data_IF_553724333245
#
_entry.id   IF_553724333245
#
_cell.length_a   1.000
_cell.length_b   1.000
_cell.length_c   1.000
_cell.angle_alpha   90.00
_cell.angle_beta   90.00
_cell.angle_gamma   90.00
#
_symmetry.space_group_name_H-M   'P 1'
#
loop_
_entity.id
_entity.type
_entity.pdbx_description
1 polymer ?
#
# COMPACT_ATOMS: atom_id res chain seq x y z
N UNK A 1 2.82 13.90 3.02
CA UNK A 1 2.66 12.07 2.89
C UNK A 1 2.04 11.35 4.19
N UNK A 2 0.85 10.33 3.40
CA UNK A 2 0.47 9.86 4.65
C UNK A 2 1.10 9.14 5.65
N UNK A 3 1.20 9.75 6.39
CA UNK A 3 1.92 9.26 7.97
C UNK A 3 1.58 8.08 8.62
N UNK A 4 0.59 6.91 7.97
CA UNK A 4 0.58 5.94 8.57
C UNK A 4 1.37 4.84 7.63
N UNK A 5 1.81 4.78 6.55
CA UNK A 5 2.83 4.67 5.92
C UNK A 5 3.94 4.02 6.29
N UNK A 6 4.50 4.69 7.21
CA UNK A 6 5.85 4.30 7.84
C UNK A 6 5.47 3.46 9.03
N UNK A 7 3.67 2.75 9.46
CA UNK A 7 3.85 1.46 10.13
C UNK A 7 3.65 0.38 9.37
N UNK A 8 3.94 0.42 7.99
CA UNK A 8 4.05 -0.48 7.18
C UNK A 8 5.55 -1.01 7.01
N UNK A 9 6.60 0.12 7.56
CA UNK A 9 7.89 -0.05 6.58
C UNK A 9 7.95 -2.11 7.02
N UNK A 10 7.94 -2.63 8.17
CA UNK A 10 7.75 -4.13 8.07
C UNK A 10 7.33 -4.75 6.52
N UNK A 11 6.44 -4.88 6.11
CA UNK A 11 5.49 -5.20 4.83
C UNK A 11 6.43 -4.40 3.83
N UNK A 12 6.84 -3.28 3.68
CA UNK A 12 6.97 -2.89 3.02
C UNK A 12 9.30 -3.24 2.07
N UNK A 13 9.61 -3.64 3.67
CA UNK A 13 10.66 -4.10 3.93
C UNK A 13 10.82 -5.80 3.07
N UNK A 14 9.29 -6.78 3.73
CA UNK A 14 8.87 -7.79 3.20
C UNK A 14 8.57 -8.19 1.59
N UNK A 15 8.04 -6.97 0.97
CA UNK A 15 7.80 -6.86 -0.32
C UNK A 15 8.84 -6.14 -1.30
N UNK A 16 9.67 -6.31 -0.88
CA UNK A 16 11.03 -5.36 -1.60
C UNK A 16 10.03 -3.98 -2.24
N UNK A 17 9.57 -3.33 -1.77
CA UNK A 17 8.96 -1.70 -2.27
C UNK A 17 10.38 -1.10 -1.35
N UNK A 18 10.38 0.03 -2.23
CA UNK A 18 11.53 0.75 -1.01
C UNK A 18 10.88 2.13 -0.55
N UNK A 19 11.32 2.05 0.83
CA UNK A 19 10.88 3.40 1.76
C UNK A 19 11.61 4.53 1.85
N UNK A 20 11.52 5.16 0.42
CA UNK A 20 11.18 6.07 -0.03
C UNK A 20 9.96 7.35 -0.29
N UNK A 21 10.00 8.54 -0.39
CA UNK A 21 8.82 8.71 -0.40
C UNK A 21 7.90 9.21 -1.47
N UNK A 22 8.27 8.87 -2.78
CA UNK A 22 7.76 8.75 -3.79
C UNK A 22 7.10 7.22 -3.74
N UNK A 23 7.66 6.42 -3.87
CA UNK A 23 7.48 5.01 -3.26
C UNK A 23 5.91 4.69 -2.27
N UNK A 24 5.95 5.47 -0.81
CA UNK A 24 5.26 5.84 -0.21
C UNK A 24 4.07 6.74 -0.55
N UNK A 25 4.03 7.41 -1.50
CA UNK A 25 2.74 8.03 -2.07
C UNK A 25 2.02 7.17 -2.78
N UNK A 26 2.95 6.04 -3.80
CA UNK A 26 1.83 5.34 -4.43
C UNK A 26 1.55 4.20 -3.35
N UNK A 27 2.32 3.59 -2.58
CA UNK A 27 1.61 2.48 -1.48
C UNK A 27 0.39 3.02 -0.77
N UNK A 28 0.27 4.44 -0.69
CA UNK A 28 -1.02 5.03 0.09
C UNK A 28 -2.14 4.92 -0.94
N UNK A 29 -1.69 5.48 -2.15
CA UNK A 29 -2.78 5.37 -3.23
C UNK A 29 -3.60 3.77 -3.39
N UNK A 30 -2.40 2.57 -3.47
CA UNK A 30 -2.38 1.19 -3.86
C UNK A 30 -3.80 0.64 -2.46
N UNK A 31 -3.36 1.38 -0.82
CA UNK A 31 -3.78 0.90 0.08
C UNK A 31 -5.40 1.58 0.07
N UNK A 32 -5.74 2.72 -0.35
CA UNK A 32 -6.63 3.21 -0.59
C UNK A 32 -7.97 2.93 -1.62
N UNK A 33 -7.08 2.00 -2.87
CA UNK A 33 -7.79 1.42 -3.95
C UNK A 33 -8.43 0.07 -3.36
N UNK A 34 -7.62 -1.00 -2.87
CA UNK A 34 -7.42 -2.02 -2.05
C UNK A 34 -8.86 -1.69 -0.75
N UNK A 35 -8.73 -1.00 0.26
CA UNK A 35 -9.61 -0.78 0.95
C UNK A 35 -11.21 0.37 0.31
N UNK A 36 -11.12 0.84 -0.93
CA UNK A 36 -12.31 1.20 -1.62
C UNK A 36 -12.37 2.39 -0.81
N UNK A 37 -11.31 2.87 -0.08
CA UNK A 37 -11.63 4.49 0.77
C UNK A 37 -10.65 5.41 -0.06
N UNK A 38 -10.76 5.47 -1.81
CA UNK A 38 -10.51 6.63 -2.65
C UNK A 38 -10.75 7.98 -2.02
N UNK A 39 -9.51 8.80 -1.80
CA UNK A 39 -9.89 10.27 -1.62
C UNK A 39 -9.89 10.41 0.15
N UNK A 40 -10.00 9.13 1.09
CA UNK A 40 -9.69 9.12 2.11
C UNK A 40 -8.95 10.07 2.83
N UNK A 41 -8.53 10.65 4.06
CA UNK A 41 -7.64 11.25 5.05
C UNK A 41 -6.90 10.10 5.59
N UNK A 42 -5.84 10.02 5.79
CA UNK A 42 -5.02 9.25 6.55
C UNK A 42 -5.46 8.55 8.01
N UNK A 43 -6.42 9.82 8.73
CA UNK A 43 -6.69 9.16 10.12
C UNK A 43 -7.95 8.29 9.65
N UNK A 44 -8.67 8.32 8.50
CA UNK A 44 -9.65 7.27 8.37
C UNK A 44 -9.21 6.20 7.61
N UNK A 45 -8.32 6.11 7.07
CA UNK A 45 -7.64 4.98 6.10
C UNK A 45 -6.95 4.24 7.34
N UNK A 46 -6.02 4.54 8.37
CA UNK A 46 -4.83 3.86 9.05
C UNK A 46 -5.70 2.92 9.93
N UNK A 47 -7.03 3.36 11.00
CA UNK A 47 -7.57 2.58 11.88
C UNK A 47 -8.45 1.21 11.30
N UNK A 48 -8.86 1.31 9.99
CA UNK A 48 -9.72 0.57 9.02
C UNK A 48 -8.74 -0.73 8.77
N UNK A 49 -7.36 0.27 8.27
CA UNK A 49 -6.09 -1.01 7.82
C UNK A 49 -5.44 -1.80 9.12
N UNK A 50 -5.41 -0.73 10.33
CA UNK A 50 -4.52 -1.65 10.85
C UNK A 50 -5.59 -2.82 12.04
N UNK A 51 -6.90 -2.52 11.90
CA UNK A 51 -7.98 -3.48 12.07
C UNK A 51 -7.83 -4.80 11.43
N UNK A 52 -8.01 -4.46 10.11
CA UNK A 52 -8.02 -5.82 8.97
C UNK A 52 -6.40 -6.22 8.82
N UNK A 53 -5.40 -5.63 9.11
CA UNK A 53 -4.09 -6.58 9.32
C UNK A 53 -3.94 -7.41 10.64
N UNK A 54 -4.75 -7.21 11.58
CA UNK A 54 -5.07 -8.26 12.67
C UNK A 54 -5.60 -9.19 12.06
N UNK A 55 -5.92 -9.67 11.21
CA UNK A 55 -6.47 -10.79 10.55
C UNK A 55 -5.45 -11.43 9.73
N UNK A 56 -4.77 -12.60 10.20
CA UNK A 56 -3.48 -13.22 8.91
C UNK A 56 -3.94 -13.41 7.78
N UNK A 57 -4.90 -14.51 7.33
CA UNK A 57 -5.69 -14.08 6.27
C UNK A 57 -5.37 -13.33 5.84
N UNK A 58 -6.67 -12.06 6.15
CA UNK A 58 -6.46 -10.53 5.61
C UNK A 58 -5.16 -10.06 5.39
N UNK A 59 -4.16 -10.57 5.73
CA UNK A 59 -2.60 -9.24 5.87
C UNK A 59 -2.24 -9.98 4.77
N UNK A 60 -2.22 -11.78 4.55
CA UNK A 60 -2.02 -12.21 3.68
C UNK A 60 -2.08 -11.80 2.01
N UNK A 61 -3.43 -11.81 1.99
CA UNK A 61 -4.04 -11.27 0.73
C UNK A 61 -4.10 -9.95 0.46
N UNK A 62 -4.09 -9.08 1.80
CA UNK A 62 -3.91 -7.44 1.52
C UNK A 62 -2.34 -7.37 0.49
N UNK A 63 -0.99 -8.53 1.54
CA UNK A 63 0.37 -8.34 1.00
C UNK A 63 0.28 -8.88 -0.84
N UNK A 64 -0.27 -9.81 -0.97
CA UNK A 64 -0.81 -9.95 -2.39
C UNK A 64 -1.05 -8.75 -3.28
N UNK A 65 -2.15 -8.14 -3.34
CA UNK A 65 -2.51 -6.99 -3.79
C UNK A 65 -1.89 -5.99 -3.73
N UNK A 66 -1.14 -6.17 -2.65
CA UNK A 66 -0.19 -4.27 -3.02
C UNK A 66 1.40 -4.71 -3.72
N UNK A 67 1.62 -5.99 -3.66
CA UNK A 67 2.74 -6.75 -4.46
C UNK A 67 2.59 -6.10 -5.92
N UNK A 68 1.27 -7.40 -6.37
CA UNK A 68 0.64 -7.09 -7.29
C UNK A 68 0.38 -5.53 -8.11
N UNK A 69 -0.18 -4.55 -7.57
CA UNK A 69 0.03 -3.27 -7.99
C UNK A 69 1.23 -2.50 -8.09
N UNK A 70 2.68 -3.26 -7.26
CA UNK A 70 3.52 -2.48 -7.07
C UNK A 70 4.00 -3.17 -8.41
N UNK A 71 4.10 -4.29 -8.71
CA UNK A 71 4.94 -4.57 -10.22
C UNK A 71 4.01 -4.09 -11.60
N UNK A 72 2.69 -4.08 -11.23
CA UNK A 72 1.74 -3.45 -12.34
C UNK A 72 2.38 -2.37 -13.01
N UNK A 73 2.72 -1.14 -12.04
CA UNK A 73 3.07 -0.02 -11.92
C UNK A 73 4.38 0.04 -13.59
N UNK A 74 5.53 -0.62 -12.82
CA UNK A 74 6.60 -0.58 -14.21
C UNK A 74 6.19 -1.10 -15.36
N UNK A 75 5.11 -1.92 -15.54
CA UNK A 75 3.90 -2.00 -16.98
C UNK A 75 3.42 -0.52 -17.87
N UNK A 76 3.43 0.02 -16.86
CA UNK A 76 2.50 1.63 -16.97
C UNK A 76 3.84 2.42 -17.34
N UNK A 77 4.96 2.40 -16.57
CA UNK A 77 6.01 3.38 -16.82
C UNK A 77 6.91 2.94 -18.17
N UNK A 78 7.03 2.10 -18.64
CA UNK A 78 7.54 1.43 -19.85
C UNK A 78 6.34 1.73 -21.06
N UNK A 79 5.26 1.65 -21.03
CA UNK A 79 4.24 1.89 -22.14
C UNK A 79 4.24 3.33 -22.36
N UNK A 80 5.00 4.59 -21.41
CA UNK A 80 5.19 5.40 -21.80
C UNK A 80 6.62 6.44 -22.30
N UNK A 81 7.20 5.55 -22.42
CA UNK A 81 8.89 5.45 -22.91
C UNK A 81 8.98 4.99 -23.96
#
# INVERSE_FOLDING_TARGET
>A
MPFYTVNLDPILEELDIPMIKSARIEVDRYIQEILGTIDADSETVWPLLHEKLQDPVWAEDFKKQLKAKWDARDWRKGLLS
#
